data_IF_042448463515
#
_entry.id   IF_042448463515
#
_cell.length_a   1.000
_cell.length_b   1.000
_cell.length_c   1.000
_cell.angle_alpha   90.00
_cell.angle_beta   90.00
_cell.angle_gamma   90.00
#
_symmetry.space_group_name_H-M   'P 1'
#
loop_
_entity.id
_entity.type
_entity.pdbx_description
1 polymer ?
#
# COMPACT_ATOMS: atom_id res chain seq x y z
N UNK A 1 -4.29 -27.73 44.44
CA UNK A 1 -3.24 -27.93 44.61
C UNK A 1 -2.37 -28.67 44.72
N UNK A 2 -0.87 -29.32 44.44
CA UNK A 2 -0.22 -29.53 45.35
C UNK A 2 0.19 -29.80 46.43
N UNK A 3 0.69 -30.96 47.38
CA UNK A 3 0.89 -30.70 48.90
C UNK A 3 2.03 -31.64 48.99
N UNK A 4 3.04 -31.34 49.40
CA UNK A 4 4.37 -31.76 49.01
C UNK A 4 5.01 -31.54 50.84
N UNK A 5 5.57 -32.67 51.77
CA UNK A 5 6.05 -32.93 52.54
C UNK A 5 7.46 -32.91 52.73
N UNK A 6 8.09 -32.08 53.51
CA UNK A 6 9.64 -31.12 53.06
C UNK A 6 10.17 -31.74 54.02
N UNK A 7 11.88 -32.37 53.83
CA UNK A 7 12.41 -33.58 55.39
C UNK A 7 12.32 -32.96 56.72
N UNK A 8 11.71 -31.64 56.41
CA UNK A 8 11.34 -30.63 58.44
C UNK A 8 10.07 -31.05 58.62
N UNK A 9 9.42 -31.92 58.09
CA UNK A 9 8.14 -32.29 58.45
C UNK A 9 7.26 -31.82 58.05
N UNK A 10 6.84 -30.32 57.56
CA UNK A 10 6.11 -29.41 57.24
C UNK A 10 5.84 -29.48 56.23
N UNK A 11 4.41 -29.90 55.84
CA UNK A 11 4.02 -28.99 54.37
C UNK A 11 3.65 -28.12 53.88
N UNK A 12 4.59 -28.08 52.36
CA UNK A 12 4.49 -26.98 51.37
C UNK A 12 3.67 -27.00 50.74
N UNK A 13 2.73 -25.95 50.40
CA UNK A 13 1.71 -25.76 49.16
C UNK A 13 2.61 -24.88 47.95
N UNK A 14 2.13 -25.63 46.60
CA UNK A 14 3.11 -24.98 45.12
C UNK A 14 1.82 -24.60 44.43
N UNK A 15 2.16 -23.58 43.84
CA UNK A 15 1.40 -23.10 42.63
C UNK A 15 1.35 -23.95 41.44
N UNK A 16 0.23 -24.13 40.87
CA UNK A 16 0.46 -25.29 39.52
C UNK A 16 1.50 -24.21 39.17
N UNK A 17 2.73 -24.81 38.05
CA UNK A 17 3.31 -24.58 36.97
C UNK A 17 4.63 -24.11 37.75
N UNK A 18 5.21 -24.43 38.86
CA UNK A 18 6.34 -24.59 39.48
C UNK A 18 6.39 -26.00 39.66
N UNK A 19 6.19 -26.99 38.68
CA UNK A 19 6.55 -27.94 39.13
C UNK A 19 7.90 -28.59 38.06
N UNK A 20 8.64 -28.99 38.61
CA UNK A 20 10.29 -29.10 38.20
C UNK A 20 11.34 -28.12 38.72
N UNK A 21 11.03 -26.76 39.13
CA UNK A 21 11.63 -25.89 39.58
C UNK A 21 12.11 -26.40 40.94
N UNK A 22 13.22 -25.64 41.25
CA UNK A 22 13.63 -25.28 42.65
C UNK A 22 13.59 -24.24 43.46
N UNK A 23 13.01 -24.43 44.16
CA UNK A 23 12.71 -23.76 45.91
C UNK A 23 13.25 -23.65 46.74
N UNK A 24 13.35 -22.52 47.55
CA UNK A 24 13.52 -22.99 49.36
C UNK A 24 11.99 -23.49 50.15
N UNK A 25 12.28 -24.10 51.12
CA UNK A 25 10.90 -23.66 52.41
C UNK A 25 10.90 -23.21 52.91
N UNK A 26 9.88 -22.65 53.05
CA UNK A 26 9.54 -21.15 53.95
C UNK A 26 9.62 -21.34 55.16
N UNK A 27 9.84 -22.41 56.38
CA UNK A 27 10.04 -22.89 57.14
C UNK A 27 11.50 -22.92 57.35
N UNK A 28 12.42 -23.41 57.09
CA UNK A 28 14.16 -24.10 57.38
C UNK A 28 14.73 -23.60 56.52
N UNK A 29 14.23 -22.80 54.68
CA UNK A 29 15.26 -22.55 54.08
C UNK A 29 15.88 -23.22 53.61
N UNK A 30 15.69 -24.44 54.03
CA UNK A 30 16.50 -25.72 52.69
C UNK A 30 16.12 -25.90 51.40
N UNK A 31 16.44 -25.90 50.06
CA UNK A 31 16.64 -26.33 48.93
C UNK A 31 15.29 -27.39 49.28
N UNK A 32 14.54 -27.20 48.16
CA UNK A 32 13.40 -28.19 47.44
C UNK A 32 13.26 -28.61 46.39
N UNK A 33 12.78 -29.15 45.36
CA UNK A 33 12.58 -29.60 44.09
C UNK A 33 11.48 -30.50 44.55
N UNK A 34 10.59 -29.40 43.61
CA UNK A 34 8.77 -29.83 43.30
C UNK A 34 8.69 -30.74 42.01
N UNK A 35 8.18 -32.11 42.92
CA UNK A 35 8.61 -33.68 41.91
C UNK A 35 7.15 -32.95 40.40
N UNK A 36 7.12 -33.79 39.32
CA UNK A 36 6.42 -33.27 38.08
C UNK A 36 7.18 -32.49 36.85
N UNK A 37 8.53 -32.49 36.87
CA UNK A 37 8.97 -31.38 35.64
C UNK A 37 10.40 -32.65 34.59
N UNK A 38 10.13 -33.95 35.37
CA UNK A 38 11.37 -34.66 34.51
C UNK A 38 10.69 -34.93 33.13
N UNK A 39 9.44 -34.86 32.33
CA UNK A 39 9.13 -35.20 31.19
C UNK A 39 8.69 -33.63 30.55
N UNK A 40 10.12 -32.55 30.37
CA UNK A 40 10.23 -32.34 28.91
C UNK A 40 9.61 -33.32 28.33
N UNK A 41 8.97 -32.87 27.06
CA UNK A 41 9.19 -34.28 25.86
C UNK A 41 10.17 -33.75 25.05
N UNK A 42 11.29 -34.65 25.24
CA UNK A 42 12.26 -34.04 24.37
C UNK A 42 12.41 -32.98 23.33
N UNK A 43 12.53 -32.04 23.14
CA UNK A 43 12.26 -30.58 22.62
C UNK A 43 12.61 -31.49 21.13
N UNK A 44 11.93 -31.11 20.27
CA UNK A 44 11.23 -31.52 19.04
C UNK A 44 13.06 -30.58 18.56
N UNK A 45 13.67 -30.99 18.42
CA UNK A 45 15.10 -30.46 17.64
C UNK A 45 14.61 -29.36 16.66
N UNK A 46 14.11 -28.70 16.53
CA UNK A 46 13.73 -27.43 15.19
C UNK A 46 14.69 -28.12 14.20
N UNK A 47 14.69 -28.49 13.73
CA UNK A 47 15.41 -28.62 12.38
C UNK A 47 15.20 -27.10 11.75
N UNK A 48 15.85 -26.17 11.91
CA UNK A 48 15.82 -25.13 11.08
C UNK A 48 17.06 -25.37 9.70
N UNK A 49 16.47 -25.40 8.90
CA UNK A 49 16.23 -25.50 7.20
C UNK A 49 17.66 -24.16 7.17
N UNK A 50 18.85 -24.74 6.61
CA UNK A 50 19.47 -23.24 6.57
C UNK A 50 19.10 -22.58 5.61
N UNK A 51 19.18 -21.08 5.84
CA UNK A 51 18.51 -20.14 5.11
C UNK A 51 19.00 -19.75 3.47
N UNK A 52 17.98 -19.65 2.73
CA UNK A 52 18.51 -19.25 1.36
C UNK A 52 20.27 -18.34 1.20
N UNK A 53 20.64 -18.91 0.28
CA UNK A 53 22.16 -18.50 -0.16
C UNK A 53 23.37 -18.91 1.33
N UNK A 54 22.72 -19.79 1.83
CA UNK A 54 23.99 -20.36 2.85
C UNK A 54 25.60 -21.01 2.05
N UNK A 55 25.41 -20.95 1.58
CA UNK A 55 26.45 -21.77 0.76
C UNK A 55 27.47 -20.64 0.60
N UNK A 56 27.21 -19.62 -0.48
CA UNK A 56 27.83 -18.57 -0.12
C UNK A 56 28.10 -17.52 0.91
N UNK A 57 27.52 -17.95 2.09
CA UNK A 57 27.93 -17.41 3.15
C UNK A 57 29.40 -18.33 3.80
N UNK A 58 28.90 -19.10 3.46
CA UNK A 58 30.72 -20.52 3.97
C UNK A 58 31.46 -19.93 2.96
N UNK A 59 31.13 -19.86 0.96
CA UNK A 59 31.98 -19.43 1.20
C UNK A 59 32.95 -18.39 1.50
N UNK A 60 32.14 -17.09 1.40
CA UNK A 60 33.07 -15.79 2.45
C UNK A 60 33.24 -16.16 3.73
N UNK A 61 32.92 -16.87 4.28
CA UNK A 61 33.60 -17.38 5.76
C UNK A 61 35.16 -18.10 5.58
N UNK A 62 35.36 -18.44 4.62
CA UNK A 62 36.55 -19.28 4.01
C UNK A 62 37.60 -18.67 3.20
N UNK A 63 37.16 -17.57 2.80
CA UNK A 63 37.99 -16.07 2.32
C UNK A 63 38.15 -16.84 0.49
N UNK A 64 36.88 -17.39 0.10
CA UNK A 64 36.42 -18.20 -1.10
C UNK A 64 35.44 -17.08 -2.36
N UNK A 65 34.90 -16.50 -1.58
CA UNK A 65 33.97 -15.64 -2.12
C UNK A 65 33.96 -14.27 -1.84
N UNK A 66 32.98 -13.68 -2.79
CA UNK A 66 33.09 -11.93 -2.70
C UNK A 66 32.00 -11.28 -1.12
N UNK A 67 32.38 -10.53 -0.25
CA UNK A 67 31.84 -10.04 0.38
C UNK A 67 30.45 -10.26 -0.11
N UNK A 68 29.31 -10.82 0.97
CA UNK A 68 27.94 -10.70 0.64
C UNK A 68 27.54 -9.02 1.15
N UNK A 69 26.86 -9.16 0.42
CA UNK A 69 26.04 -7.86 0.10
C UNK A 69 25.18 -7.83 0.99
N UNK A 70 25.38 -5.71 1.88
CA UNK A 70 25.49 -6.18 3.32
C UNK A 70 23.82 -6.02 3.35
N UNK A 71 22.61 -7.41 4.48
CA UNK A 71 21.33 -6.94 4.01
C UNK A 71 21.05 -5.83 4.42
N UNK A 72 20.42 -5.09 3.40
CA UNK A 72 20.26 -3.67 4.26
C UNK A 72 18.43 -4.22 4.45
N UNK A 73 18.38 -4.04 5.59
CA UNK A 73 17.09 -4.84 6.32
C UNK A 73 16.49 -2.89 6.49
N UNK A 74 15.55 -3.52 5.86
CA UNK A 74 14.75 -1.81 5.74
C UNK A 74 14.14 -1.57 7.58
N UNK A 75 14.58 -0.43 7.95
CA UNK A 75 14.53 0.21 9.06
C UNK A 75 12.98 -0.40 9.80
N UNK A 76 12.21 -0.43 8.70
CA UNK A 76 10.30 -0.38 9.38
C UNK A 76 10.23 -1.98 8.50
N UNK A 77 10.75 -3.33 9.37
CA UNK A 77 9.71 -4.53 9.10
C UNK A 77 8.48 -4.12 9.38
N UNK A 78 7.73 -3.95 8.02
CA UNK A 78 6.52 -3.85 7.53
C UNK A 78 6.26 -5.53 7.59
N UNK A 79 5.00 -5.47 8.60
CA UNK A 79 4.72 -6.91 8.39
C UNK A 79 4.66 -7.56 6.69
N UNK A 80 4.65 -8.41 6.43
CA UNK A 80 4.36 -9.09 4.68
C UNK A 80 3.00 -8.40 3.72
N UNK A 81 2.11 -8.65 5.00
CA UNK A 81 0.63 -8.28 4.99
C UNK A 81 0.63 -6.60 4.83
N UNK A 82 0.88 -5.84 5.57
CA UNK A 82 1.27 -3.88 4.96
C UNK A 82 2.11 -3.95 4.04
N UNK A 83 2.83 -5.18 3.79
CA UNK A 83 3.66 -4.74 2.56
C UNK A 83 3.31 -4.82 1.25
N UNK A 84 2.45 -5.67 1.10
CA UNK A 84 1.59 -6.12 0.07
C UNK A 84 0.40 -5.34 -0.14
N UNK A 85 -0.42 -4.73 1.27
CA UNK A 85 -1.49 -3.95 0.50
C UNK A 85 -0.59 -2.78 0.07
N UNK A 86 0.16 -2.03 0.69
CA UNK A 86 0.77 -0.72 0.23
C UNK A 86 0.81 -1.47 -1.28
N UNK A 87 2.06 -2.16 -1.75
CA UNK A 87 1.92 -2.72 -2.94
C UNK A 87 0.88 -2.57 -3.82
N UNK A 88 0.20 -2.95 -3.22
CA UNK A 88 -1.32 -3.30 -4.10
C UNK A 88 -1.88 -1.65 -4.20
N UNK A 89 -1.76 -0.92 -3.18
CA UNK A 89 -2.07 0.55 -3.14
C UNK A 89 -1.42 1.47 -4.47
N UNK A 90 -0.06 0.90 -4.70
CA UNK A 90 0.82 1.92 -5.22
C UNK A 90 0.34 1.52 -6.69
N UNK A 91 0.58 -0.04 -6.55
CA UNK A 91 -0.12 -0.44 -7.84
C UNK A 91 -1.09 0.17 -8.54
N UNK A 92 -2.23 0.11 -7.90
CA UNK A 92 -3.81 0.68 -8.58
C UNK A 92 -3.36 2.05 -8.80
N UNK A 93 -2.36 3.01 -8.45
CA UNK A 93 -2.05 4.38 -8.86
C UNK A 93 -0.95 4.11 -10.18
N UNK A 94 -1.40 3.68 -11.11
CA UNK A 94 -0.98 3.51 -12.44
C UNK A 94 -0.17 4.42 -13.05
N UNK A 95 1.03 4.81 -12.65
CA UNK A 95 1.43 6.16 -13.31
C UNK A 95 1.08 6.24 -15.16
N UNK A 96 1.17 7.35 -15.66
CA UNK A 96 1.02 7.44 -16.88
C UNK A 96 2.37 7.46 -17.73
N UNK A 97 2.26 7.27 -18.60
CA UNK A 97 3.55 7.14 -19.74
C UNK A 97 3.90 8.93 -19.72
N UNK A 98 2.35 9.72 -19.56
CA UNK A 98 2.86 10.57 -20.41
C UNK A 98 2.70 11.95 -19.02
N UNK A 99 3.59 13.20 -19.06
CA UNK A 99 4.53 14.15 -18.72
C UNK A 99 3.66 15.92 -19.23
N UNK A 100 3.44 16.27 -17.79
CA UNK A 100 2.80 17.81 -18.66
C UNK A 100 3.85 18.15 -19.08
N UNK A 101 3.50 19.31 -19.43
CA UNK A 101 3.94 19.69 -20.77
C UNK A 101 4.41 20.91 -20.28
N UNK A 102 3.85 21.56 -18.97
CA UNK A 102 4.48 23.32 -18.55
C UNK A 102 5.42 22.57 -17.35
N UNK A 103 5.40 21.94 -16.49
CA UNK A 103 5.95 21.63 -15.27
C UNK A 103 7.30 20.43 -15.40
N UNK A 104 6.69 19.49 -16.53
CA UNK A 104 7.80 18.11 -16.52
C UNK A 104 7.20 17.23 -15.84
N UNK A 105 6.08 17.29 -14.65
CA UNK A 105 5.80 15.93 -13.90
C UNK A 105 4.82 14.82 -14.28
N UNK A 106 4.77 13.85 -13.71
CA UNK A 106 4.46 12.79 -14.26
C UNK A 106 2.91 12.82 -13.90
N UNK A 107 1.82 12.34 -14.80
CA UNK A 107 0.95 12.75 -14.66
C UNK A 107 -0.15 11.38 -14.32
N UNK A 108 -1.60 11.36 -13.90
CA UNK A 108 -1.86 10.07 -13.63
C UNK A 108 -2.57 9.58 -14.91
N UNK A 109 -3.40 8.56 -15.31
CA UNK A 109 -4.12 8.62 -16.41
C UNK A 109 -5.72 9.40 -16.45
N UNK A 110 -6.31 9.73 -15.72
CA UNK A 110 -7.69 10.13 -15.52
C UNK A 110 -7.53 11.41 -14.97
N UNK A 111 -6.29 12.27 -14.90
CA UNK A 111 -6.17 13.71 -14.26
C UNK A 111 -6.04 14.49 -15.45
N UNK A 112 -7.42 15.50 -15.58
CA UNK A 112 -7.22 16.59 -16.65
C UNK A 112 -7.05 17.65 -16.13
N UNK A 113 -6.71 17.88 -14.79
CA UNK A 113 -5.71 19.07 -14.41
C UNK A 113 -4.36 18.73 -13.74
N UNK A 114 -3.13 19.15 -14.24
CA UNK A 114 -1.75 18.65 -13.60
C UNK A 114 -2.07 19.80 -11.83
N UNK A 115 -1.78 18.60 -10.89
CA UNK A 115 -1.91 19.34 -9.71
C UNK A 115 -0.79 20.08 -9.18
N UNK A 116 0.59 20.01 -9.91
CA UNK A 116 1.50 20.70 -9.49
C UNK A 116 1.70 22.22 -9.83
N UNK A 117 1.70 22.23 -11.39
CA UNK A 117 1.31 23.69 -12.06
C UNK A 117 -0.51 24.46 -12.64
N UNK A 118 -1.17 23.53 -12.34
CA UNK A 118 -3.08 24.09 -12.87
C UNK A 118 -3.27 24.17 -14.21
N UNK A 119 -2.13 23.47 -14.73
CA UNK A 119 -2.28 22.87 -16.45
C UNK A 119 -4.00 21.81 -16.55
N UNK A 120 -4.72 22.64 -17.07
CA UNK A 120 -6.11 22.00 -17.49
C UNK A 120 -5.96 21.46 -19.00
N UNK A 121 -5.98 20.14 -19.21
CA UNK A 121 -5.42 19.53 -20.45
C UNK A 121 -6.64 19.58 -21.43
N UNK A 122 -7.86 20.26 -21.35
CA UNK A 122 -9.16 20.16 -21.95
C UNK A 122 -8.61 21.55 -22.87
N UNK A 123 -8.14 22.60 -21.52
CA UNK A 123 -8.52 24.11 -22.74
C UNK A 123 -7.21 24.24 -23.05
N UNK A 124 -6.49 23.96 -22.55
CA UNK A 124 -4.74 24.72 -22.40
C UNK A 124 -4.26 25.79 -21.71
N UNK A 125 -5.58 25.89 -20.68
CA UNK A 125 -5.32 27.32 -19.73
C UNK A 125 -4.95 26.88 -18.59
N UNK A 126 -3.94 27.45 -17.70
CA UNK A 126 -3.42 27.37 -16.62
C UNK A 126 -4.01 28.39 -15.98
N UNK A 127 -4.58 27.61 -14.51
CA UNK A 127 -5.57 28.21 -13.55
C UNK A 127 -5.24 29.57 -12.99
N UNK A 128 -3.75 29.17 -12.35
CA UNK A 128 -2.79 30.18 -12.26
C UNK A 128 -2.34 31.02 -12.90
N UNK A 129 -1.29 32.30 -12.34
CA UNK A 129 -1.22 33.68 -12.66
C UNK A 129 -0.23 33.67 -13.77
N UNK A 130 0.73 32.58 -14.10
CA UNK A 130 1.06 33.32 -15.48
C UNK A 130 1.81 31.98 -15.85
N UNK A 131 1.32 31.35 -16.59
CA UNK A 131 2.15 30.13 -17.17
C UNK A 131 1.48 30.41 -18.93
N UNK A 132 1.95 30.68 -19.75
CA UNK A 132 1.82 30.85 -21.03
C UNK A 132 2.11 29.80 -21.79
N UNK A 133 1.61 28.27 -22.30
CA UNK A 133 2.22 27.62 -23.20
C UNK A 133 2.87 27.96 -23.93
N UNK A 134 4.05 26.77 -24.17
CA UNK A 134 4.71 27.20 -25.51
C UNK A 134 3.85 26.74 -26.60
N UNK A 135 4.36 27.11 -28.08
CA UNK A 135 3.95 26.17 -28.97
C UNK A 135 3.61 24.47 -28.92
N UNK A 136 4.99 24.26 -28.71
CA UNK A 136 5.15 23.04 -28.61
C UNK A 136 4.26 22.68 -27.52
N UNK A 137 4.14 22.89 -26.39
CA UNK A 137 3.21 21.93 -25.20
C UNK A 137 1.66 22.03 -26.07
N UNK A 138 1.26 23.44 -26.63
CA UNK A 138 0.13 22.95 -27.20
C UNK A 138 0.17 21.54 -28.48
N UNK A 139 0.95 21.73 -29.07
CA UNK A 139 0.78 20.13 -30.38
C UNK A 139 1.35 18.96 -29.32
N UNK A 140 1.98 18.79 -28.21
CA UNK A 140 1.71 18.22 -27.76
C UNK A 140 0.41 17.54 -27.35
N UNK A 141 0.07 18.76 -26.71
CA UNK A 141 -1.42 18.08 -26.02
C UNK A 141 -2.44 17.77 -27.35
N UNK A 142 -2.48 17.87 -28.84
CA UNK A 142 -2.92 17.34 -29.62
C UNK A 142 -3.02 16.32 -30.05
N UNK A 143 -1.44 15.67 -29.62
CA UNK A 143 -1.46 14.05 -30.16
C UNK A 143 -1.42 13.07 -29.38
N UNK A 144 -2.27 13.25 -27.74
CA UNK A 144 -2.73 12.76 -26.63
C UNK A 144 -4.30 12.23 -27.47
N UNK A 145 -4.10 10.95 -27.37
CA UNK A 145 -5.64 10.14 -28.19
C UNK A 145 -6.73 10.72 -27.42
N UNK A 146 -6.92 10.18 -25.89
CA UNK A 146 -8.22 10.80 -25.07
C UNK A 146 -8.43 11.85 -25.53
N UNK A 147 -7.39 12.87 -25.23
CA UNK A 147 -8.10 14.37 -25.52
C UNK A 147 -8.48 14.97 -26.31
N UNK A 148 -8.49 14.26 -27.69
CA UNK A 148 -8.73 14.48 -28.57
C UNK A 148 -10.31 14.17 -28.89
N UNK A 149 -10.01 12.58 -28.56
CA UNK A 149 -11.87 12.41 -28.43
C UNK A 149 -12.48 12.99 -27.55
N UNK A 150 -12.27 13.38 -26.06
CA UNK A 150 -12.79 14.21 -24.99
C UNK A 150 -13.01 15.60 -25.96
N UNK A 151 -12.32 16.02 -26.68
CA UNK A 151 -12.46 17.31 -27.52
C UNK A 151 -13.64 17.70 -28.47
N UNK A 152 -13.61 16.22 -28.87
CA UNK A 152 -14.43 15.68 -30.36
C UNK A 152 -16.14 15.83 -29.11
N UNK A 153 -15.86 14.90 -28.12
CA UNK A 153 -17.12 14.86 -27.55
C UNK A 153 -18.10 16.09 -26.68
N UNK A 154 -17.02 16.69 -26.49
CA UNK A 154 -17.85 18.38 -25.96
C UNK A 154 -17.95 19.21 -27.69
N UNK A 155 -17.76 19.11 -28.68
CA UNK A 155 -17.92 19.83 -30.02
C UNK A 155 -19.22 19.30 -30.67
N UNK A 156 -19.15 17.79 -30.27
CA UNK A 156 -20.84 17.14 -30.39
C UNK A 156 -21.98 17.45 -29.49
N UNK A 157 -21.68 17.96 -28.16
CA UNK A 157 -22.69 18.31 -27.42
C UNK A 157 -22.67 19.57 -27.94
N UNK A 158 -22.26 20.39 -27.93
CA UNK A 158 -22.71 21.90 -28.51
C UNK A 158 -23.19 21.81 -29.32
N UNK A 159 -23.28 21.03 -30.53
CA UNK A 159 -23.47 20.90 -31.71
C UNK A 159 -25.35 20.43 -31.57
N UNK A 160 -25.22 19.43 -30.21
CA UNK A 160 -26.67 18.85 -30.78
C UNK A 160 -27.44 20.10 -29.54
N UNK A 161 -27.05 20.80 -28.76
CA UNK A 161 -27.63 21.60 -27.98
C UNK A 161 -27.81 22.91 -29.01
N UNK A 162 -27.23 23.51 -30.05
CA UNK A 162 -27.71 23.98 -31.19
C UNK A 162 -28.64 23.59 -31.71
N UNK A 163 -28.56 22.09 -32.30
CA UNK A 163 -30.19 21.93 -32.58
C UNK A 163 -31.26 22.03 -32.36
N UNK A 164 -31.48 21.49 -30.47
CA UNK A 164 -32.21 21.95 -29.82
C UNK A 164 -32.61 23.18 -29.40
N UNK A 165 -31.89 23.81 -29.55
CA UNK A 165 -32.41 25.39 -29.61
C UNK A 165 -32.99 25.71 -30.51
N UNK A 166 -32.46 25.23 -31.64
CA UNK A 166 -33.02 25.86 -33.23
C UNK A 166 -34.42 24.82 -33.11
N UNK A 167 -34.67 23.65 -32.95
CA UNK A 167 -36.05 22.93 -33.49
C UNK A 167 -36.88 23.72 -32.15
N UNK A 168 -36.62 24.23 -30.85
CA UNK A 168 -37.22 25.06 -30.06
C UNK A 168 -38.13 26.52 -30.93
N UNK A 169 -36.79 27.20 -31.13
CA UNK A 169 -37.31 28.19 -32.01
C UNK A 169 -38.44 28.10 -33.11
N UNK A 170 -38.53 26.74 -33.68
CA UNK A 170 -39.11 26.72 -35.07
C UNK A 170 -40.27 26.08 -34.26
N UNK A 171 -40.71 25.32 -33.21
CA UNK A 171 -41.83 25.49 -32.67
C UNK A 171 -42.72 26.41 -32.24
N UNK A 172 -41.89 27.23 -31.50
CA UNK A 172 -42.27 28.63 -31.17
C UNK A 172 -42.84 29.35 -31.69
N UNK A 173 -42.61 29.46 -33.11
CA UNK A 173 -42.70 30.44 -34.81
C UNK A 173 -44.17 29.78 -34.97
N UNK A 174 -44.48 28.08 -34.26
CA UNK A 174 -45.71 27.55 -35.42
C UNK A 174 -47.13 28.25 -34.84
N UNK A 175 -47.60 28.47 -35.87
CA UNK A 175 -49.15 29.45 -35.74
C UNK A 175 -49.78 28.94 -35.11
N UNK A 176 -50.42 29.09 -33.54
CA UNK A 176 -51.83 28.24 -33.01
C UNK A 176 -52.58 28.75 -33.98
N UNK A 177 -52.79 27.46 -34.12
CA UNK A 177 -54.13 26.84 -34.40
C UNK A 177 -55.31 27.33 -33.41
N UNK A 178 -56.05 28.36 -34.21
CA UNK A 178 -56.98 28.73 -33.02
C UNK A 178 -58.03 27.72 -33.26
N UNK A 179 -58.33 27.59 -32.70
CA UNK A 179 -59.18 26.12 -32.23
C UNK A 179 -60.46 27.11 -32.44
N UNK A 180 -61.45 26.80 -33.49
CA UNK A 180 -62.83 27.32 -33.86
C UNK A 180 -63.73 26.51 -32.87
N UNK A 181 -64.33 27.16 -31.77
CA UNK A 181 -65.20 27.14 -30.72
C UNK A 181 -66.69 26.76 -31.69
#
# INVERSE_FOLDING_TARGET
MPELTHTCGKTVRFPSGTEGKRGRCPHCGEGLRVPGGDEVPAQRRIRLEPPPHWKAYEDYLHDRGPPPRPLVIPKNLMLKEEADEKWAREAERVPSRWYCPACKERMFIDQVVCTKCGLDFRTGHVIGKNAKLSAKGMAYLEEIPWLREARKALAKERKAEGRSRATAKLRAKAPRRRRRR
#
